data_IF_581319545658
#
_entry.id   IF_581319545658
#
_cell.length_a   1.000
_cell.length_b   1.000
_cell.length_c   1.000
_cell.angle_alpha   90.00
_cell.angle_beta   90.00
_cell.angle_gamma   90.00
#
_symmetry.space_group_name_H-M   'P 1'
#
loop_
_entity.id
_entity.type
_entity.pdbx_description
1 polymer ?
#
# COMPACT_ATOMS: atom_id res chain seq x y z
N UNK A 1 -34.39 67.64 6.68
CA UNK A 1 -32.39 68.02 6.39
C UNK A 1 -32.28 66.51 5.55
N UNK A 2 -31.68 67.26 4.63
CA UNK A 2 -31.26 66.16 3.22
C UNK A 2 -30.17 65.54 3.43
N UNK A 3 -30.50 64.06 3.71
CA UNK A 3 -29.44 63.24 3.50
C UNK A 3 -28.48 63.26 2.37
N UNK A 4 -27.41 63.71 2.40
CA UNK A 4 -26.44 63.49 1.16
C UNK A 4 -25.86 62.23 0.84
N UNK A 5 -26.21 61.78 -0.33
CA UNK A 5 -25.88 60.19 -0.70
C UNK A 5 -24.29 60.62 -0.93
N UNK A 6 -23.46 59.38 -0.39
CA UNK A 6 -22.52 58.91 -0.20
C UNK A 6 -21.53 58.85 -1.47
N UNK A 7 -20.30 58.81 -1.76
CA UNK A 7 -19.29 59.31 -3.04
C UNK A 7 -19.89 58.14 -3.42
N UNK A 8 -20.61 57.88 -4.83
CA UNK A 8 -20.51 57.10 -6.04
C UNK A 8 -19.69 56.16 -6.10
N UNK A 9 -19.52 54.57 -6.07
CA UNK A 9 -18.24 53.92 -6.16
C UNK A 9 -18.59 53.91 -7.98
N UNK A 10 -17.21 54.17 -8.33
CA UNK A 10 -16.71 53.94 -9.60
C UNK A 10 -16.86 52.94 -10.48
N UNK A 11 -16.96 52.57 -11.79
CA UNK A 11 -17.10 51.12 -12.05
C UNK A 11 -16.33 50.49 -12.63
N UNK A 12 -16.40 49.15 -12.21
CA UNK A 12 -15.07 48.33 -12.39
C UNK A 12 -15.39 47.72 -13.82
N UNK A 13 -14.48 48.01 -14.09
CA UNK A 13 -14.10 46.92 -15.99
C UNK A 13 -13.35 46.33 -15.88
N UNK A 14 -14.49 44.88 -15.65
CA UNK A 14 -13.62 42.97 -15.60
C UNK A 14 -13.54 42.65 -17.15
N UNK A 15 -11.67 43.21 -17.39
CA UNK A 15 -11.45 42.79 -18.90
C UNK A 15 -10.86 41.32 -19.05
N UNK A 16 -11.06 40.46 -19.64
CA UNK A 16 -10.85 38.88 -19.80
C UNK A 16 -8.74 39.62 -20.41
N UNK A 17 -7.91 38.57 -19.47
CA UNK A 17 -6.85 38.42 -20.65
C UNK A 17 -6.94 37.22 -21.66
N UNK A 18 -6.73 38.17 -22.59
CA UNK A 18 -7.21 37.34 -24.36
C UNK A 18 -6.33 36.31 -24.36
N UNK A 19 -5.09 36.27 -23.99
CA UNK A 19 -4.53 34.77 -23.79
C UNK A 19 -5.20 33.65 -22.79
N UNK A 20 -5.17 34.26 -21.53
CA UNK A 20 -5.85 33.05 -20.63
C UNK A 20 -6.69 32.70 -20.54
N UNK A 21 -7.77 33.72 -21.46
CA UNK A 21 -9.00 33.20 -22.40
C UNK A 21 -9.09 32.35 -23.15
N UNK A 22 -7.80 32.71 -24.05
CA UNK A 22 -7.54 31.53 -25.64
C UNK A 22 -7.03 29.97 -24.53
N UNK A 23 -6.22 30.28 -23.85
CA UNK A 23 -5.73 29.15 -23.38
C UNK A 23 -6.78 28.15 -22.26
N UNK A 24 -8.04 28.62 -21.72
CA UNK A 24 -8.83 28.26 -20.79
C UNK A 24 -10.26 27.92 -21.65
N UNK A 25 -10.32 28.70 -23.08
CA UNK A 25 -11.25 27.87 -23.48
C UNK A 25 -10.87 27.16 -25.16
N UNK A 26 -9.57 26.69 -25.43
CA UNK A 26 -8.77 25.91 -26.13
C UNK A 26 -8.41 24.83 -24.90
N UNK A 27 -7.27 24.63 -24.22
CA UNK A 27 -7.02 23.87 -23.11
C UNK A 27 -7.91 23.15 -22.46
N UNK A 28 -9.30 22.64 -23.06
CA UNK A 28 -9.89 21.44 -22.88
C UNK A 28 -9.22 19.79 -22.73
N UNK A 29 -8.38 19.60 -23.61
CA UNK A 29 -7.46 18.52 -23.73
C UNK A 29 -6.87 18.50 -22.73
N UNK A 30 -6.01 19.35 -22.55
CA UNK A 30 -5.02 19.55 -21.38
C UNK A 30 -5.54 19.57 -20.17
N UNK A 31 -6.42 20.09 -19.42
CA UNK A 31 -7.41 19.86 -17.99
C UNK A 31 -7.58 18.34 -18.16
N UNK A 32 -8.22 17.74 -19.36
CA UNK A 32 -8.72 16.89 -19.20
C UNK A 32 -7.56 15.21 -19.24
N UNK A 33 -6.52 15.63 -19.51
CA UNK A 33 -5.43 15.18 -19.27
C UNK A 33 -4.75 14.93 -17.59
N UNK A 34 -4.87 16.54 -17.75
CA UNK A 34 -4.07 16.63 -16.03
C UNK A 34 -4.89 15.86 -14.70
N UNK A 35 -6.47 16.16 -15.22
CA UNK A 35 -7.34 15.25 -14.35
C UNK A 35 -7.52 14.07 -14.35
N UNK A 36 -7.28 13.28 -15.25
CA UNK A 36 -6.87 11.91 -15.86
C UNK A 36 -5.38 11.36 -15.28
N UNK A 37 -4.47 11.85 -14.81
CA UNK A 37 -2.93 12.18 -14.61
C UNK A 37 -3.12 11.99 -12.88
N UNK A 38 -4.26 13.21 -12.59
CA UNK A 38 -4.18 13.51 -10.89
C UNK A 38 -5.03 12.03 -10.35
N UNK A 39 -6.05 11.74 -11.19
CA UNK A 39 -6.49 10.47 -11.02
C UNK A 39 -6.21 8.95 -10.82
N UNK A 40 -5.27 9.03 -11.98
CA UNK A 40 -4.23 7.77 -11.68
C UNK A 40 -3.55 8.11 -10.52
N UNK A 41 -2.35 9.27 -10.10
CA UNK A 41 -1.75 9.27 -8.76
C UNK A 41 -2.09 9.01 -7.66
N UNK A 42 -3.44 9.87 -7.52
CA UNK A 42 -4.31 9.56 -6.04
C UNK A 42 -4.58 7.75 -5.71
N UNK A 43 -5.01 7.16 -7.35
CA UNK A 43 -4.85 5.80 -6.77
C UNK A 43 -3.73 5.00 -6.58
N UNK A 44 -2.73 5.22 -7.43
CA UNK A 44 -1.47 4.61 -7.11
C UNK A 44 -1.12 4.79 -5.32
N UNK A 45 -1.51 6.12 -4.77
CA UNK A 45 -0.93 6.49 -3.78
C UNK A 45 -2.00 5.67 -2.64
N UNK A 46 -3.46 5.32 -2.43
CA UNK A 46 -4.17 4.56 -2.42
C UNK A 46 -3.78 3.32 -2.34
N UNK A 47 -3.44 2.43 -3.00
CA UNK A 47 -3.17 0.99 -3.54
C UNK A 47 -1.68 0.71 -2.31
N UNK A 48 -0.77 2.19 -2.49
CA UNK A 48 0.53 1.89 -2.02
C UNK A 48 0.55 1.61 -0.37
N UNK A 49 -0.80 2.60 0.09
CA UNK A 49 -1.39 2.81 1.25
C UNK A 49 -1.65 1.55 2.14
N UNK A 50 -2.95 0.50 1.20
CA UNK A 50 -3.27 -0.59 1.60
C UNK A 50 -2.29 -1.81 1.98
N UNK A 51 -1.38 -1.60 0.08
CA UNK A 51 -0.94 -2.64 1.15
C UNK A 51 0.23 -2.72 1.68
N UNK A 52 1.10 -1.28 2.26
CA UNK A 52 1.66 -0.89 3.55
C UNK A 52 0.96 -1.57 4.61
N UNK A 53 -0.82 -1.35 4.60
CA UNK A 53 -1.30 -1.67 5.83
C UNK A 53 -2.15 -3.53 6.03
N UNK A 54 -1.89 -3.76 4.43
CA UNK A 54 -1.95 -5.28 4.71
C UNK A 54 -0.53 -5.54 5.25
N UNK A 55 0.47 -5.56 5.22
CA UNK A 55 1.75 -6.23 5.27
C UNK A 55 2.07 -5.72 6.76
N UNK A 56 1.68 -4.26 7.56
CA UNK A 56 1.57 -4.55 9.17
C UNK A 56 1.09 -5.11 9.84
N UNK A 57 -0.40 -5.34 9.13
CA UNK A 57 -1.42 -6.17 9.92
C UNK A 57 -1.21 -7.60 9.85
N UNK A 58 -0.42 -8.32 8.65
CA UNK A 58 -0.06 -9.46 8.74
C UNK A 58 1.22 -10.01 9.60
N UNK A 59 2.40 -8.71 9.74
CA UNK A 59 3.06 -8.64 10.80
C UNK A 59 2.73 -8.92 12.20
N UNK A 60 1.75 -7.99 12.58
CA UNK A 60 0.93 -7.59 13.57
C UNK A 60 0.59 -9.24 14.39
N UNK A 61 -0.19 -9.84 13.64
CA UNK A 61 -0.87 -10.89 13.36
C UNK A 61 -0.12 -12.09 13.94
N UNK A 62 0.52 -12.17 12.88
CA UNK A 62 1.84 -13.38 13.35
C UNK A 62 2.56 -12.95 14.87
N UNK A 63 3.31 -11.82 14.80
CA UNK A 63 3.64 -11.36 16.65
C UNK A 63 2.63 -11.66 17.19
N UNK A 64 1.44 -11.22 16.73
CA UNK A 64 0.33 -11.83 18.18
C UNK A 64 -0.22 -13.42 18.39
N UNK A 65 -0.16 -13.91 17.04
CA UNK A 65 0.20 -15.21 17.15
C UNK A 65 1.03 -15.99 17.90
N UNK A 66 2.63 -15.76 17.55
CA UNK A 66 3.68 -15.84 18.26
C UNK A 66 3.55 -15.78 20.02
N UNK A 67 3.04 -14.77 19.98
CA UNK A 67 3.18 -14.48 21.31
C UNK A 67 2.07 -15.13 22.30
N UNK A 68 0.38 -15.19 21.56
CA UNK A 68 0.06 -15.87 22.35
C UNK A 68 0.26 -17.57 22.30
N UNK A 69 0.77 -18.14 21.36
CA UNK A 69 1.86 -19.66 21.62
C UNK A 69 2.62 -19.68 22.27
N UNK A 70 2.79 -18.40 23.43
CA UNK A 70 4.17 -18.81 24.53
C UNK A 70 3.84 -19.81 25.44
N UNK A 71 5.02 -20.60 25.05
CA UNK A 71 4.85 -21.78 26.07
C UNK A 71 4.56 -21.33 27.65
N UNK A 72 3.23 -22.09 27.82
CA UNK A 72 3.04 -21.79 29.46
C UNK A 72 4.48 -22.11 30.34
N UNK A 73 4.62 -21.56 31.15
CA UNK A 73 6.13 -21.91 31.72
C UNK A 73 6.00 -23.24 32.52
N UNK A 74 4.49 -23.63 33.28
CA UNK A 74 4.17 -25.14 33.76
C UNK A 74 4.41 -25.89 33.25
N UNK A 75 4.11 -25.95 31.63
CA UNK A 75 4.05 -27.06 30.65
C UNK A 75 5.63 -27.44 30.07
N UNK A 76 6.40 -26.45 30.21
CA UNK A 76 7.60 -26.06 29.59
C UNK A 76 8.56 -27.37 29.60
N UNK A 77 8.54 -28.10 30.73
CA UNK A 77 9.33 -29.39 31.05
C UNK A 77 9.15 -30.72 30.13
N UNK A 78 7.52 -30.53 29.91
CA UNK A 78 7.00 -31.84 29.27
C UNK A 78 8.30 -31.89 27.76
N UNK A 79 8.23 -30.50 27.60
CA UNK A 79 8.74 -30.20 25.93
C UNK A 79 10.04 -30.39 26.18
N UNK A 80 10.81 -30.68 27.24
CA UNK A 80 12.78 -30.53 26.99
C UNK A 80 12.61 -32.36 26.71
N UNK A 81 13.52 -32.40 26.35
CA UNK A 81 14.11 -33.62 25.61
C UNK A 81 15.04 -34.70 26.46
N UNK A 82 14.39 -35.86 27.49
CA UNK A 82 14.79 -36.53 28.21
C UNK A 82 15.80 -37.36 27.40
N UNK A 83 16.88 -37.02 28.38
CA UNK A 83 17.96 -37.87 27.77
C UNK A 83 18.48 -39.34 28.48
N UNK A 84 18.40 -40.02 28.20
CA UNK A 84 18.70 -41.82 29.05
C UNK A 84 20.28 -41.98 28.93
N UNK A 85 21.04 -41.89 29.92
CA UNK A 85 22.25 -43.12 29.46
C UNK A 85 22.51 -44.10 30.28
N UNK A 86 22.38 -45.10 29.22
CA UNK A 86 22.83 -46.38 29.11
C UNK A 86 24.18 -47.07 29.09
N UNK A 87 24.18 -47.93 30.33
CA UNK A 87 25.77 -48.42 29.76
C UNK A 87 26.27 -48.84 28.07
N UNK A 88 25.77 -48.99 27.59
CA UNK A 88 25.88 -49.46 26.15
C UNK A 88 25.85 -48.20 25.01
N UNK A 89 24.36 -47.38 25.03
CA UNK A 89 23.70 -46.66 24.38
C UNK A 89 23.00 -45.17 25.09
N UNK A 90 23.27 -44.06 24.32
CA UNK A 90 22.07 -42.86 24.79
C UNK A 90 20.98 -43.29 24.30
N UNK A 91 20.03 -42.59 24.99
CA UNK A 91 18.62 -42.70 24.09
C UNK A 91 17.66 -41.48 24.34
N UNK A 92 17.42 -40.84 23.50
CA UNK A 92 17.00 -39.05 23.57
C UNK A 92 15.73 -39.42 23.21
N UNK A 93 14.92 -38.79 24.35
CA UNK A 93 13.53 -38.87 23.61
C UNK A 93 13.00 -37.68 23.35
N UNK A 94 12.66 -37.41 22.20
CA UNK A 94 11.84 -35.79 21.77
C UNK A 94 10.44 -35.89 21.38
N UNK A 95 10.01 -34.90 21.42
CA UNK A 95 8.08 -34.90 20.19
C UNK A 95 8.53 -34.47 19.07
N UNK A 96 8.26 -35.50 18.15
CA UNK A 96 8.14 -34.85 16.61
C UNK A 96 7.00 -34.16 15.94
N UNK A 97 7.84 -32.34 16.05
CA UNK A 97 7.28 -31.79 15.73
C UNK A 97 6.79 -31.49 14.41
N UNK A 98 5.97 -32.10 13.34
CA UNK A 98 5.43 -32.22 12.15
C UNK A 98 5.56 -30.97 11.54
N UNK A 99 6.25 -29.42 12.16
CA UNK A 99 6.64 -28.68 11.36
C UNK A 99 7.72 -28.52 10.96
N UNK A 100 8.83 -28.86 11.25
CA UNK A 100 10.64 -28.74 11.07
C UNK A 100 10.59 -30.00 9.82
N UNK A 101 9.45 -31.02 9.76
CA UNK A 101 9.47 -31.72 8.51
C UNK A 101 8.77 -30.69 7.17
N UNK A 102 8.50 -29.83 7.51
CA UNK A 102 7.42 -28.43 6.41
C UNK A 102 8.59 -27.96 5.70
N UNK A 103 9.52 -27.62 6.72
CA UNK A 103 10.26 -26.00 6.29
C UNK A 103 11.23 -26.76 5.45
N UNK A 104 11.63 -27.85 4.99
CA UNK A 104 12.30 -28.28 3.78
C UNK A 104 11.49 -28.22 2.50
N UNK A 105 10.26 -28.15 2.01
CA UNK A 105 9.16 -27.88 0.76
C UNK A 105 8.69 -26.78 0.50
N UNK A 106 8.80 -25.59 1.34
CA UNK A 106 8.02 -24.18 1.35
C UNK A 106 8.60 -23.07 1.56
N UNK A 107 9.63 -23.06 0.16
CA UNK A 107 9.84 -21.45 -0.37
C UNK A 107 8.74 -21.30 -1.30
N UNK A 108 7.94 -20.93 -0.54
CA UNK A 108 7.03 -20.09 -1.29
C UNK A 108 7.20 -18.80 -1.69
N UNK A 109 7.97 -18.53 -2.85
CA UNK A 109 8.14 -17.29 -3.13
C UNK A 109 7.04 -16.20 -3.13
N UNK A 110 6.81 -15.67 -1.88
CA UNK A 110 5.48 -14.46 -2.21
C UNK A 110 6.37 -13.06 -3.04
N UNK A 111 7.18 -13.37 -3.25
CA UNK A 111 7.95 -11.71 -3.84
C UNK A 111 7.61 -11.78 -5.61
N UNK A 112 6.80 -12.49 -6.13
CA UNK A 112 6.45 -12.76 -7.34
C UNK A 112 5.23 -12.80 -8.09
N UNK A 113 4.31 -12.01 -7.85
CA UNK A 113 2.84 -11.61 -8.87
C UNK A 113 2.05 -10.57 -8.43
N UNK A 114 2.59 -9.04 -8.26
CA UNK A 114 1.28 -8.38 -8.48
C UNK A 114 2.09 -8.39 -10.21
N UNK A 115 0.69 -8.94 -10.87
CA UNK A 115 1.28 -8.29 -12.39
C UNK A 115 1.20 -6.68 -12.26
N UNK A 116 1.75 -6.22 -12.78
CA UNK A 116 2.18 -4.91 -13.05
C UNK A 116 1.66 -4.93 -14.62
N UNK A 117 0.36 -4.34 -14.34
CA UNK A 117 -1.00 -4.22 -15.15
C UNK A 117 0.04 -2.98 -15.98
N UNK A 118 0.50 -3.38 -16.75
CA UNK A 118 1.25 -2.25 -17.83
C UNK A 118 0.37 -1.94 -18.58
N UNK A 119 -0.84 -0.97 -18.46
CA UNK A 119 -1.47 -0.29 -19.05
C UNK A 119 -0.86 0.66 -19.83
N UNK A 120 -0.58 -0.80 -20.83
CA UNK A 120 0.38 -0.10 -22.38
C UNK A 120 -1.16 0.00 -23.34
N UNK A 121 -1.57 1.10 -23.02
CA UNK A 121 -2.28 1.58 -24.28
C UNK A 121 -1.40 2.50 -24.88
N UNK A 122 -1.09 1.70 -26.19
CA UNK A 122 0.07 2.59 -27.01
C UNK A 122 -0.55 3.68 -26.93
N UNK A 123 0.59 4.46 -26.87
CA UNK A 123 0.26 5.96 -27.60
C UNK A 123 1.02 6.01 -28.84
N UNK A 124 -0.41 5.53 -29.76
CA UNK A 124 -0.44 6.13 -31.04
C UNK A 124 -1.69 7.83 -30.79
N UNK A 125 -0.49 8.40 -31.20
CA UNK A 125 -0.25 9.76 -31.58
C UNK A 125 0.41 10.49 -31.36
N UNK A 126 1.40 10.01 -32.09
CA UNK A 126 2.57 10.70 -33.06
C UNK A 126 2.09 10.74 -34.59
N UNK A 127 0.84 10.84 -35.15
CA UNK A 127 1.02 11.47 -36.87
C UNK A 127 0.07 12.53 -36.76
N UNK A 128 1.04 13.43 -37.27
CA UNK A 128 0.64 15.04 -37.94
C UNK A 128 -0.87 15.88 -37.51
N UNK A 129 0.19 16.93 -37.08
CA UNK A 129 -0.53 18.36 -37.08
C UNK A 129 -1.21 19.15 -36.10
#
# INVERSE_FOLDING_TARGET
MKKRRGPKQSKVHLIFDEKERADYLTGFRKRNLERKLKRKQTLDTLLKEEIKKIKKNQKEALHNAIKSQSQVPEIQHLLEPVTYDLPDHTVTISEINNMDSLHASTTINMDESIPVVSAGGKSQDEVEK
#
